data_IF_365443375327
#
_entry.id   IF_365443375327
#
_cell.length_a   1.000
_cell.length_b   1.000
_cell.length_c   1.000
_cell.angle_alpha   90.00
_cell.angle_beta   90.00
_cell.angle_gamma   90.00
#
_symmetry.space_group_name_H-M   'P 1'
#
loop_
_entity.id
_entity.type
_entity.pdbx_description
1 polymer ?
#
# COMPACT_ATOMS: atom_id res chain seq x y z
N UNK A 1 26.47 -45.85 -44.59
CA UNK A 1 24.85 -45.15 -44.18
C UNK A 1 24.97 -44.34 -42.80
N UNK A 2 25.55 -43.50 -42.31
CA UNK A 2 25.96 -42.92 -41.12
C UNK A 2 24.88 -41.82 -41.03
N UNK A 3 23.77 -42.01 -40.14
CA UNK A 3 22.75 -41.07 -39.88
C UNK A 3 23.25 -39.97 -39.18
N UNK A 4 23.15 -38.58 -39.55
CA UNK A 4 23.34 -37.03 -39.11
C UNK A 4 22.95 -36.90 -37.38
N UNK A 5 23.47 -36.93 -36.78
CA UNK A 5 22.87 -36.35 -35.39
C UNK A 5 23.26 -35.26 -35.21
N UNK A 6 22.65 -34.20 -35.33
CA UNK A 6 22.82 -32.42 -35.74
C UNK A 6 22.29 -32.25 -34.22
N UNK A 7 23.53 -31.80 -33.58
CA UNK A 7 23.20 -31.27 -32.56
C UNK A 7 22.79 -29.83 -32.34
N UNK A 8 21.42 -30.24 -31.67
CA UNK A 8 20.16 -29.32 -31.32
C UNK A 8 20.62 -28.30 -30.05
N UNK A 9 21.92 -27.20 -30.36
CA UNK A 9 21.99 -26.43 -29.31
C UNK A 9 20.69 -25.36 -29.52
N UNK A 10 19.53 -25.70 -28.41
CA UNK A 10 18.71 -25.50 -27.95
C UNK A 10 18.93 -24.60 -26.78
N UNK A 11 19.54 -23.26 -27.08
CA UNK A 11 19.86 -22.47 -25.77
C UNK A 11 18.08 -21.93 -25.59
N UNK A 12 17.69 -21.71 -24.40
CA UNK A 12 16.21 -21.48 -24.01
C UNK A 12 15.78 -19.90 -24.69
N UNK A 13 15.38 -19.55 -25.60
CA UNK A 13 14.88 -18.39 -26.42
C UNK A 13 14.42 -17.71 -24.87
N UNK A 14 14.97 -17.12 -24.42
CA UNK A 14 14.18 -15.54 -23.59
C UNK A 14 13.35 -15.08 -24.57
N UNK A 15 12.13 -15.11 -24.07
CA UNK A 15 10.68 -14.38 -24.00
C UNK A 15 11.54 -12.84 -23.78
N UNK A 16 10.97 -11.91 -24.56
CA UNK A 16 11.64 -10.49 -24.36
C UNK A 16 10.10 -10.20 -23.48
N UNK A 17 10.83 -8.77 -22.65
CA UNK A 17 10.01 -8.47 -22.12
C UNK A 17 8.73 -7.44 -22.22
N UNK A 18 8.68 -7.08 -24.08
CA UNK A 18 7.69 -6.35 -24.58
C UNK A 18 6.14 -7.51 -24.32
N UNK A 19 7.51 -8.76 -24.91
CA UNK A 19 6.37 -9.64 -25.45
C UNK A 19 5.23 -10.69 -24.10
N UNK A 20 6.08 -10.46 -23.10
CA UNK A 20 5.27 -10.68 -21.49
C UNK A 20 4.73 -9.49 -21.41
N UNK A 21 4.87 -8.52 -21.16
CA UNK A 21 3.64 -7.10 -21.41
C UNK A 21 3.00 -7.22 -22.03
N UNK A 22 3.03 -7.63 -23.24
CA UNK A 22 1.63 -7.69 -24.20
C UNK A 22 0.79 -8.71 -24.06
N UNK A 23 1.30 -10.46 -23.54
CA UNK A 23 0.41 -11.18 -23.50
C UNK A 23 -0.43 -10.66 -21.74
N UNK A 24 0.21 -10.24 -21.01
CA UNK A 24 -0.39 -10.16 -19.83
C UNK A 24 -1.35 -8.68 -20.16
N UNK A 25 -0.93 -8.34 -20.79
CA UNK A 25 -2.45 -6.82 -21.29
C UNK A 25 -3.47 -7.49 -21.99
N UNK A 26 -3.16 -7.79 -23.21
CA UNK A 26 -4.09 -7.96 -24.59
C UNK A 26 -4.91 -9.21 -24.33
N UNK A 27 -3.89 -10.56 -23.61
CA UNK A 27 -4.55 -11.93 -24.07
C UNK A 27 -5.14 -12.01 -22.47
N UNK A 28 -4.54 -11.40 -20.97
CA UNK A 28 -5.24 -12.36 -19.96
C UNK A 28 -5.65 -11.11 -19.19
N UNK A 29 -5.92 -10.21 -19.81
CA UNK A 29 -6.43 -8.70 -19.38
C UNK A 29 -6.37 -8.24 -18.41
N UNK A 30 -4.52 -8.41 -17.77
CA UNK A 30 -4.10 -8.27 -16.53
C UNK A 30 -4.04 -6.44 -16.63
N UNK A 31 -4.13 -5.86 -15.02
CA UNK A 31 -2.90 -4.51 -15.18
C UNK A 31 -2.32 -4.49 -13.88
N UNK A 32 -1.46 -3.68 -14.13
CA UNK A 32 0.02 -3.44 -13.14
C UNK A 32 -0.57 -2.49 -11.94
N UNK A 33 -0.66 -3.05 -10.92
CA UNK A 33 -0.91 -1.61 -9.31
C UNK A 33 -0.01 -1.79 -9.00
N UNK A 34 0.15 -0.23 -7.86
CA UNK A 34 1.15 -0.63 -7.06
C UNK A 34 0.07 -0.65 -5.98
N UNK A 35 1.00 -1.49 -4.77
CA UNK A 35 0.49 -2.14 -3.82
C UNK A 35 -0.11 -0.72 -2.97
N UNK A 36 -1.11 -1.01 -2.10
CA UNK A 36 -1.66 0.04 -1.22
C UNK A 36 -0.97 -0.63 0.38
N UNK A 37 -0.12 0.65 0.64
CA UNK A 37 0.25 0.61 2.35
C UNK A 37 -1.00 0.82 3.00
N UNK A 38 -1.08 0.16 3.74
CA UNK A 38 -2.54 -0.12 4.65
C UNK A 38 -1.59 -0.53 6.25
N UNK A 39 -1.70 0.94 7.30
CA UNK A 39 -0.97 0.37 8.73
C UNK A 39 -1.27 -0.55 9.16
N UNK A 40 -2.68 -1.43 9.19
CA UNK A 40 -3.15 -2.37 9.29
C UNK A 40 -4.02 -3.23 9.04
N UNK A 41 -4.53 -4.26 8.33
CA UNK A 41 -5.99 -5.10 7.89
C UNK A 41 -7.07 -4.64 9.31
N UNK A 42 -7.98 -4.01 8.99
CA UNK A 42 -9.17 -4.09 10.21
C UNK A 42 -10.11 -5.02 10.15
N UNK A 43 -10.57 -5.83 11.55
CA UNK A 43 -11.27 -6.54 11.60
C UNK A 43 -12.86 -5.80 11.57
N UNK A 44 -13.83 -6.57 11.04
CA UNK A 44 -15.44 -6.24 10.97
C UNK A 44 -15.52 -5.76 12.13
N UNK A 45 -15.06 -5.97 13.61
CA UNK A 45 -15.95 -5.35 14.87
C UNK A 45 -14.90 -4.39 14.77
N UNK A 46 -14.04 -3.95 14.43
CA UNK A 46 -13.22 -3.04 14.81
C UNK A 46 -13.39 -1.72 13.62
N UNK A 47 -14.11 -2.17 12.44
CA UNK A 47 -14.69 -1.04 11.59
C UNK A 47 -16.17 -1.00 12.02
N UNK A 48 -16.51 -1.56 12.41
CA UNK A 48 -18.26 -1.12 13.59
C UNK A 48 -17.88 0.17 14.02
N UNK A 49 -16.84 -0.74 15.45
CA UNK A 49 -16.35 0.95 16.11
C UNK A 49 -16.38 2.17 15.74
N UNK A 50 -15.07 1.86 15.17
CA UNK A 50 -14.76 3.18 14.28
C UNK A 50 -16.07 4.02 13.70
N UNK A 51 -16.74 3.22 13.07
CA UNK A 51 -18.04 3.97 12.53
C UNK A 51 -19.08 4.69 13.65
N UNK A 52 -19.31 3.70 15.13
CA UNK A 52 -20.19 3.99 16.28
C UNK A 52 -19.45 5.38 16.75
N UNK A 53 -18.03 5.01 16.98
CA UNK A 53 -17.44 6.81 17.60
C UNK A 53 -17.45 7.75 16.70
N UNK A 54 -17.08 7.55 15.29
CA UNK A 54 -17.16 8.60 14.03
C UNK A 54 -18.41 9.33 14.29
N UNK A 55 -19.64 8.75 14.82
CA UNK A 55 -20.82 8.82 14.81
C UNK A 55 -21.55 10.13 16.20
N UNK A 56 -20.53 9.54 17.12
CA UNK A 56 -20.49 10.26 18.14
C UNK A 56 -20.22 11.34 18.21
N UNK A 57 -18.59 11.09 17.93
CA UNK A 57 -18.16 12.72 17.26
C UNK A 57 -18.76 13.73 16.40
N UNK A 58 -19.43 13.46 15.09
CA UNK A 58 -20.20 14.39 14.33
C UNK A 58 -21.50 14.67 15.34
N UNK A 59 -22.05 13.92 15.83
CA UNK A 59 -23.14 14.76 17.00
C UNK A 59 -22.79 15.49 17.64
N UNK A 60 -21.14 15.40 18.42
CA UNK A 60 -21.01 16.68 19.38
C UNK A 60 -20.33 17.74 18.52
N UNK A 61 -20.20 17.55 17.65
CA UNK A 61 -19.63 18.47 16.22
C UNK A 61 -20.45 19.59 15.86
N UNK A 62 -22.00 18.68 15.58
CA UNK A 62 -22.85 19.01 14.99
C UNK A 62 -23.91 19.82 16.20
N UNK A 63 -23.70 20.12 17.32
CA UNK A 63 -24.34 20.47 18.24
C UNK A 63 -23.97 22.11 18.84
N UNK A 64 -22.39 21.61 19.13
CA UNK A 64 -21.65 23.39 19.09
C UNK A 64 -20.61 23.27 18.64
N UNK A 65 -19.99 23.54 17.36
CA UNK A 65 -18.40 22.72 16.94
C UNK A 65 -17.41 23.80 17.43
N UNK A 66 -17.76 25.30 18.02
CA UNK A 66 -16.97 26.00 18.16
C UNK A 66 -16.34 25.91 19.30
N UNK A 67 -17.00 25.19 20.48
CA UNK A 67 -17.10 25.46 21.76
C UNK A 67 -16.50 23.42 21.78
N UNK A 68 -16.61 22.64 21.14
CA UNK A 68 -16.35 21.30 21.08
C UNK A 68 -14.65 21.42 20.42
N UNK A 69 -14.19 22.28 19.76
CA UNK A 69 -13.03 22.25 18.90
C UNK A 69 -12.22 23.59 20.07
N UNK A 70 -13.17 24.30 20.88
CA UNK A 70 -11.81 25.20 21.71
C UNK A 70 -11.51 24.06 22.76
N UNK A 71 -12.01 23.18 23.17
CA UNK A 71 -11.41 22.35 24.34
C UNK A 71 -10.93 20.98 23.47
N UNK A 72 -10.85 20.92 22.49
CA UNK A 72 -9.92 19.79 21.42
C UNK A 72 -8.92 19.33 21.45
N UNK A 73 -8.24 19.03 22.53
CA UNK A 73 -6.43 19.38 22.23
C UNK A 73 -6.12 17.86 21.84
N UNK A 74 -5.38 17.69 20.74
CA UNK A 74 -5.27 15.88 20.00
C UNK A 74 -3.57 16.02 20.46
N UNK A 75 -2.80 14.81 20.55
CA UNK A 75 -1.59 14.75 20.65
C UNK A 75 -1.28 13.57 19.12
N UNK A 76 -0.08 13.15 18.58
CA UNK A 76 0.16 12.45 17.76
C UNK A 76 1.92 12.25 17.80
N UNK A 77 2.29 11.17 17.92
CA UNK A 77 3.66 10.70 17.51
C UNK A 77 4.37 10.16 15.91
N UNK A 78 5.01 11.00 16.15
CA UNK A 78 5.89 10.57 14.74
C UNK A 78 7.44 9.96 14.83
N UNK A 79 7.76 8.79 14.15
CA UNK A 79 9.22 8.78 13.63
C UNK A 79 9.85 9.16 12.52
N UNK A 80 10.54 9.88 12.77
CA UNK A 80 11.04 10.44 11.68
C UNK A 80 12.39 9.69 11.55
N UNK A 81 13.18 8.96 10.12
CA UNK A 81 13.76 8.19 9.78
C UNK A 81 14.93 9.16 8.96
N UNK A 82 16.51 8.87 9.48
CA UNK A 82 17.21 9.66 8.82
C UNK A 82 17.46 9.31 7.30
N UNK A 83 16.80 8.18 7.01
CA UNK A 83 16.80 7.94 5.42
C UNK A 83 15.58 7.99 4.67
N UNK A 84 15.24 8.45 3.95
CA UNK A 84 13.84 8.06 3.14
C UNK A 84 13.61 6.87 2.01
N UNK A 85 12.58 5.96 2.76
CA UNK A 85 12.00 4.51 2.11
C UNK A 85 12.36 4.97 0.55
N UNK A 86 12.86 3.57 0.06
CA UNK A 86 12.40 3.50 -1.73
C UNK A 86 11.12 3.48 -1.71
N UNK A 87 10.51 4.59 -2.96
CA UNK A 87 9.42 4.05 -3.33
C UNK A 87 8.69 3.08 -3.58
N UNK A 88 7.09 3.29 -3.37
CA UNK A 88 6.15 1.94 -3.98
C UNK A 88 6.33 2.08 -5.14
N UNK A 89 6.95 2.75 -5.91
CA UNK A 89 6.86 2.44 -7.35
C UNK A 89 7.46 0.75 -7.77
N UNK A 90 8.31 0.57 -7.33
CA UNK A 90 9.37 -0.92 -6.91
C UNK A 90 8.51 -1.76 -6.96
N UNK A 91 7.52 -1.82 -5.99
CA UNK A 91 6.29 -2.84 -5.54
C UNK A 91 4.80 -2.76 -6.10
N UNK A 92 5.35 -2.65 -7.57
CA UNK A 92 3.95 -2.85 -8.71
C UNK A 92 3.96 -4.80 -8.97
N UNK A 93 2.48 -4.90 -8.94
CA UNK A 93 2.42 -6.38 -9.39
C UNK A 93 1.11 -6.20 -9.94
N UNK A 94 1.50 -7.45 -11.05
CA UNK A 94 0.27 -7.75 -11.67
C UNK A 94 -0.81 -8.39 -11.52
N UNK A 95 -2.57 -7.82 -11.82
CA UNK A 95 -3.34 -8.36 -10.85
C UNK A 95 -4.68 -8.52 -12.12
N UNK A 96 -5.79 -9.17 -11.85
CA UNK A 96 -6.68 -9.16 -12.98
C UNK A 96 -7.21 -8.31 -12.37
N UNK A 97 -7.97 -8.03 -13.57
CA UNK A 97 -9.15 -6.59 -13.73
C UNK A 97 -10.09 -6.33 -12.27
N UNK A 98 -10.83 -7.35 -11.79
CA UNK A 98 -11.29 -7.34 -11.04
C UNK A 98 -11.20 -7.45 -9.63
N UNK A 99 -9.82 -7.85 -9.56
CA UNK A 99 -9.42 -7.76 -8.02
C UNK A 99 -8.63 -6.49 -7.63
N UNK A 100 -9.01 -6.30 -6.00
CA UNK A 100 -8.63 -5.43 -5.52
C UNK A 100 -6.63 -5.12 -5.57
N UNK A 101 -6.01 -3.83 -5.35
CA UNK A 101 -4.77 -3.81 -5.29
C UNK A 101 -4.31 -4.79 -3.82
N UNK A 102 -3.20 -5.40 -4.44
CA UNK A 102 -2.39 -5.89 -3.26
C UNK A 102 -2.09 -4.79 -2.11
N UNK A 103 -2.26 -5.56 -1.00
CA UNK A 103 -2.25 -4.93 0.44
C UNK A 103 -0.67 -5.06 0.97
N UNK A 104 0.23 -4.41 1.25
CA UNK A 104 1.40 -4.91 1.95
C UNK A 104 1.59 -4.46 3.30
N UNK A 105 2.32 -5.13 3.97
CA UNK A 105 2.35 -4.26 5.60
C UNK A 105 3.77 -3.63 5.51
N UNK A 106 3.97 -2.44 5.93
CA UNK A 106 5.48 -1.50 6.54
C UNK A 106 6.53 -2.72 6.98
N UNK A 107 7.67 -3.24 6.20
CA UNK A 107 8.62 -3.64 6.96
C UNK A 107 9.43 -2.34 7.46
N UNK A 108 9.92 -2.85 8.67
CA UNK A 108 10.71 -1.81 9.47
C UNK A 108 11.94 -1.55 8.75
N UNK A 109 12.44 -0.55 8.68
CA UNK A 109 14.20 -0.45 8.62
C UNK A 109 14.92 -0.11 10.08
N UNK A 110 16.18 -0.61 9.40
CA UNK A 110 17.28 -0.71 10.44
C UNK A 110 17.59 0.37 10.90
N UNK A 111 17.49 1.88 9.96
CA UNK A 111 18.37 2.54 10.61
C UNK A 111 17.55 3.66 11.41
N UNK A 112 18.86 4.60 11.89
CA UNK A 112 18.58 5.60 12.80
C UNK A 112 17.04 6.51 12.66
N UNK A 113 16.51 6.52 14.13
CA UNK A 113 15.26 7.32 14.31
C UNK A 113 15.18 7.83 15.25
N UNK A 114 14.49 9.54 14.93
CA UNK A 114 13.68 10.26 16.09
C UNK A 114 12.38 9.99 16.43
N UNK A 115 12.30 10.22 17.56
CA UNK A 115 10.66 10.62 17.67
C UNK A 115 10.54 12.19 17.78
N UNK A 116 9.16 12.48 17.42
CA UNK A 116 8.80 13.55 17.93
C UNK A 116 7.57 13.44 18.26
N UNK A 117 6.58 14.01 19.15
CA UNK A 117 5.65 13.81 19.83
C UNK A 117 5.28 15.79 19.44
N UNK A 118 4.05 15.40 19.19
CA UNK A 118 3.16 17.00 19.02
C UNK A 118 1.86 16.83 19.75
N UNK A 119 1.97 18.29 20.35
CA UNK A 119 0.13 18.70 20.72
C UNK A 119 -0.38 19.79 19.92
N UNK A 120 -1.30 19.71 19.75
CA UNK A 120 -2.10 20.90 18.77
C UNK A 120 -3.85 20.93 19.62
N UNK A 121 -3.72 22.10 19.55
CA UNK A 121 -5.38 22.58 19.99
C UNK A 121 -6.14 23.88 18.59
N UNK A 122 -7.24 24.57 18.40
CA UNK A 122 -7.78 25.46 17.97
C UNK A 122 -7.44 26.64 18.40
N UNK A 123 -6.29 27.62 18.34
CA UNK A 123 -6.15 28.20 18.54
C UNK A 123 -6.53 29.81 17.93
#
# INVERSE_FOLDING_TARGET
MSTEDGERSGRPKEISTERVHHIMYEYLGMRKLCVKWVSRELTFDQKQRRVDDSEQCLKMIKRNKPEFLRRYVTMDEAWFHHFTPKSNRQSSEWTAHDEPAPKRGKTPQSAGKVMASVFWDEL
#
